data_IF_942089970296
#
_entry.id   IF_942089970296
#
_cell.length_a   1.000
_cell.length_b   1.000
_cell.length_c   1.000
_cell.angle_alpha   90.00
_cell.angle_beta   90.00
_cell.angle_gamma   90.00
#
_symmetry.space_group_name_H-M   'P 1'
#
loop_
_entity.id
_entity.type
_entity.pdbx_description
1 polymer ?
#
# COMPACT_ATOMS: atom_id res chain seq x y z
N UNK A 1 -5.32 -8.72 13.60
CA UNK A 1 -5.25 -9.56 12.96
C UNK A 1 -3.47 -9.48 12.75
N UNK A 2 -2.85 -10.51 12.99
CA UNK A 2 -1.24 -10.15 13.07
C UNK A 2 -1.09 -10.87 11.78
N UNK A 3 -0.30 -10.03 11.12
CA UNK A 3 0.21 -10.29 9.86
C UNK A 3 1.70 -10.16 9.76
N UNK A 4 2.57 -11.61 9.46
CA UNK A 4 3.99 -11.40 9.32
C UNK A 4 4.38 -10.29 8.20
N UNK A 5 5.57 -9.54 8.36
CA UNK A 5 6.36 -9.02 7.07
C UNK A 5 7.20 -9.95 6.16
N UNK A 6 6.91 -9.58 5.08
CA UNK A 6 7.58 -10.85 4.22
C UNK A 6 9.03 -10.42 3.42
N UNK A 7 10.15 -10.67 3.34
CA UNK A 7 11.04 -10.47 3.04
C UNK A 7 11.31 -9.57 1.43
N UNK A 8 11.60 -9.03 1.09
CA UNK A 8 11.50 -8.11 -0.51
C UNK A 8 12.67 -7.25 -0.83
N UNK A 9 13.91 -8.17 -1.73
CA UNK A 9 14.96 -7.67 -1.98
C UNK A 9 15.77 -6.61 -0.68
N UNK A 10 16.04 -5.74 -0.40
CA UNK A 10 16.91 -5.10 0.40
C UNK A 10 15.15 -4.88 1.79
N UNK A 11 14.46 -4.97 1.66
CA UNK A 11 13.42 -4.24 2.24
C UNK A 11 12.50 -5.25 2.73
N UNK A 12 10.90 -4.88 3.23
CA UNK A 12 10.40 -5.62 3.41
C UNK A 12 8.69 -4.99 3.18
N UNK A 13 8.16 -6.39 2.59
CA UNK A 13 7.18 -5.71 2.26
C UNK A 13 5.35 -6.46 3.54
N UNK A 14 4.21 -5.46 3.01
CA UNK A 14 2.71 -6.65 3.89
C UNK A 14 2.12 -6.74 2.83
N UNK A 15 1.75 -7.83 3.24
CA UNK A 15 0.63 -8.33 2.06
C UNK A 15 -0.64 -7.76 2.39
N UNK A 16 -1.51 -7.32 1.67
CA UNK A 16 -2.82 -6.61 1.41
C UNK A 16 -4.00 -7.87 0.58
N UNK A 17 -5.08 -7.48 1.02
CA UNK A 17 -5.75 -8.81 0.14
C UNK A 17 -6.72 -7.48 -0.22
N UNK A 18 -7.19 -8.42 -1.42
CA UNK A 18 -8.41 -7.46 -2.10
C UNK A 18 -9.52 -6.62 -1.47
N UNK A 19 -10.30 -7.83 -0.25
CA UNK A 19 -11.06 -6.69 0.80
C UNK A 19 -10.30 -5.47 0.93
N UNK A 20 -8.98 -5.30 1.65
CA UNK A 20 -8.95 -4.28 2.28
C UNK A 20 -8.53 -3.22 1.32
N UNK A 21 -8.34 -3.41 -0.31
CA UNK A 21 -8.10 -2.22 -1.02
C UNK A 21 -9.26 -1.81 -1.30
N UNK A 22 -10.39 -2.70 -1.31
CA UNK A 22 -11.76 -2.23 -1.88
C UNK A 22 -12.16 -1.22 -0.55
N UNK A 23 -11.97 -1.58 0.79
CA UNK A 23 -12.53 -0.64 2.12
C UNK A 23 -12.16 0.59 1.59
N UNK A 24 -10.21 0.70 1.33
CA UNK A 24 -9.92 1.85 1.14
C UNK A 24 -10.23 2.62 -0.48
N UNK A 25 -10.94 2.06 -1.54
CA UNK A 25 -11.27 2.49 -2.99
C UNK A 25 -10.27 2.27 -3.42
N UNK A 26 -8.48 1.76 -3.08
CA UNK A 26 -7.53 1.74 -4.01
C UNK A 26 -7.40 0.75 -5.50
N UNK A 27 -7.49 0.86 -6.17
CA UNK A 27 -7.23 0.00 -7.40
C UNK A 27 -5.22 -0.07 -7.31
N UNK A 28 -4.62 -1.09 -7.36
CA UNK A 28 -3.23 -1.09 -7.23
C UNK A 28 -2.80 -1.10 -8.76
N UNK A 29 -3.48 -1.00 -9.26
CA UNK A 29 -3.20 -1.48 -11.10
C UNK A 29 -2.86 0.69 -11.98
N UNK A 30 -3.42 1.23 -11.17
CA UNK A 30 -3.92 2.82 -11.26
C UNK A 30 -3.61 3.69 -10.20
N UNK A 31 -3.83 3.47 -8.83
CA UNK A 31 -3.53 4.26 -7.68
C UNK A 31 -2.61 4.22 -7.07
N UNK A 32 -1.37 5.30 -6.46
CA UNK A 32 -0.90 4.87 -5.64
C UNK A 32 -0.80 5.22 -4.28
N UNK A 33 -0.51 4.89 -3.35
CA UNK A 33 -0.87 4.94 -2.04
C UNK A 33 -0.08 5.53 -1.50
N UNK A 34 -0.04 6.70 -0.24
CA UNK A 34 1.20 7.62 0.48
C UNK A 34 0.79 7.06 2.00
N UNK A 35 2.24 6.55 2.36
CA UNK A 35 2.55 6.78 4.00
C UNK A 35 2.81 7.51 4.66
N UNK A 36 1.95 7.60 6.22
CA UNK A 36 2.42 8.47 7.23
C UNK A 36 3.24 7.45 8.53
N UNK A 37 3.42 8.31 9.31
CA UNK A 37 4.21 7.51 10.44
C UNK A 37 3.37 8.89 11.52
N UNK A 38 2.30 8.20 12.44
CA UNK A 38 2.05 8.93 13.74
C UNK A 38 2.32 8.17 15.03
N UNK A 39 3.05 8.45 15.67
CA UNK A 39 3.37 7.42 16.84
C UNK A 39 4.41 6.23 16.42
N UNK A 40 3.27 5.70 16.89
CA UNK A 40 3.74 4.08 16.91
C UNK A 40 3.03 3.11 15.52
N UNK A 41 1.95 4.00 14.54
CA UNK A 41 1.36 3.88 13.56
C UNK A 41 1.65 4.12 12.55
N UNK A 42 1.66 2.77 11.57
CA UNK A 42 1.80 3.22 9.91
C UNK A 42 0.18 3.69 9.32
N UNK A 43 0.11 5.10 8.95
CA UNK A 43 -1.04 5.73 8.33
C UNK A 43 -0.91 5.31 6.75
N UNK A 44 -2.04 4.34 5.92
CA UNK A 44 -1.99 3.88 4.55
C UNK A 44 -2.90 5.04 3.96
N UNK A 45 -2.81 5.93 3.22
CA UNK A 45 -3.81 6.51 2.29
C UNK A 45 -4.09 6.38 1.05
N UNK A 46 -4.61 6.77 0.33
CA UNK A 46 -4.72 7.05 -1.31
C UNK A 46 -4.45 7.76 -1.37
N UNK A 47 -3.11 8.38 -1.95
CA UNK A 47 -2.93 9.34 -3.08
C UNK A 47 -3.48 9.89 -4.28
N UNK A 48 -3.71 11.05 -4.19
CA UNK A 48 -4.35 11.91 -5.17
C UNK A 48 -3.52 11.63 -6.83
N UNK A 49 -2.44 10.98 -6.59
CA UNK A 49 -1.50 10.78 -8.05
C UNK A 49 -1.24 9.32 -7.71
N UNK A 50 -1.46 9.26 -9.44
CA UNK A 50 -1.90 7.90 -10.09
C UNK A 50 -0.57 7.13 -10.65
N UNK A 51 -0.29 5.80 -11.18
CA UNK A 51 0.72 5.28 -11.54
C UNK A 51 0.94 5.65 -13.00
N UNK A 52 2.34 6.17 -13.19
CA UNK A 52 3.23 6.69 -14.21
C UNK A 52 3.73 5.13 -15.06
N UNK A 53 4.25 4.57 -14.61
CA UNK A 53 4.68 3.16 -14.29
C UNK A 53 4.58 2.20 -14.97
N UNK A 54 3.24 2.18 -15.36
CA UNK A 54 2.23 0.95 -16.14
C UNK A 54 2.27 1.52 -17.73
N UNK A 55 2.35 2.45 -17.89
CA UNK A 55 2.55 2.96 -19.48
C UNK A 55 3.86 2.96 -20.28
N UNK A 56 4.81 2.27 -19.90
CA UNK A 56 6.21 2.50 -20.33
C UNK A 56 6.81 1.14 -20.46
#
# INVERSE_FOLDING_TARGET
MDRKLIRSGNGWCLYINNTILDLIKVDPKSDLVEYSVEGNKLIITKSPNKRDDINK
#
